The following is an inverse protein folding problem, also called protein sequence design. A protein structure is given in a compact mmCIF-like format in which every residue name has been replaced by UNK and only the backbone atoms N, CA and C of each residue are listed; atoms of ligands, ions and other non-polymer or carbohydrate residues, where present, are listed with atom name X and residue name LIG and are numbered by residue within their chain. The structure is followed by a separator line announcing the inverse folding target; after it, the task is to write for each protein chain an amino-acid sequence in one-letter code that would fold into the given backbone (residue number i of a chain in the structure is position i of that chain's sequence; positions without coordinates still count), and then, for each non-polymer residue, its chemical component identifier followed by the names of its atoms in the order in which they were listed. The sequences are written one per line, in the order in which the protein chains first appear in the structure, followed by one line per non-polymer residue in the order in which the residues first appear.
data_IF_748453679602
#
_entry.id   IF_748453679602
#
_cell.length_a   1.000
_cell.length_b   1.000
_cell.length_c   1.000
_cell.angle_alpha   90.00
_cell.angle_beta   90.00
_cell.angle_gamma   90.00
#
_symmetry.space_group_name_H-M   'P 1'
#
loop_
_entity.id
_entity.type
_entity.pdbx_description
1 polymer ?
#
# COMPACT_ATOMS: atom_id res chain seq x y z
N UNK A 1 16.03 5.78 1.80
CA UNK A 1 16.56 5.98 0.28
C UNK A 1 15.86 6.75 -0.54
N UNK A 2 16.02 7.79 -1.13
CA UNK A 2 14.79 8.58 -1.85
C UNK A 2 14.76 7.85 -3.37
N UNK A 3 14.07 7.32 -3.62
CA UNK A 3 14.01 6.43 -4.87
C UNK A 3 13.27 7.38 -6.06
N UNK A 4 12.33 8.65 -5.08
CA UNK A 4 11.68 9.42 -6.62
C UNK A 4 11.18 10.70 -5.63
N UNK A 5 11.09 12.07 -6.41
CA UNK A 5 10.29 13.12 -6.03
C UNK A 5 8.87 13.00 -6.40
N UNK A 6 8.32 12.31 -7.49
CA UNK A 6 7.36 12.24 -8.39
C UNK A 6 6.82 11.19 -8.94
N UNK A 7 6.14 10.41 -8.10
CA UNK A 7 5.55 10.74 -6.53
C UNK A 7 6.76 10.67 -5.68
N UNK A 8 6.78 11.25 -4.55
CA UNK A 8 7.57 11.16 -3.55
C UNK A 8 7.50 9.66 -2.66
N UNK A 9 8.46 9.03 -2.89
CA UNK A 9 8.87 8.34 -2.47
C UNK A 9 10.19 7.53 -1.87
N UNK A 10 9.69 6.75 -1.07
CA UNK A 10 11.15 6.88 0.30
C UNK A 10 11.22 4.98 0.90
N UNK A 11 12.68 4.97 0.03
CA UNK A 11 13.29 3.00 0.52
C UNK A 11 13.37 3.15 1.82
N UNK A 12 13.29 2.28 3.11
CA UNK A 12 13.62 1.79 4.15
C UNK A 12 14.05 0.40 3.84
N UNK A 13 15.28 0.06 3.96
CA UNK A 13 16.05 -1.34 3.97
C UNK A 13 15.91 -1.68 4.93
N UNK A 14 15.53 -3.19 5.93
CA UNK A 14 15.38 -3.68 6.91
C UNK A 14 14.72 -2.90 8.26
N UNK A 15 13.47 -2.43 7.91
CA UNK A 15 12.35 -1.56 8.57
C UNK A 15 12.30 -2.43 9.46
N UNK A 16 11.69 -3.66 9.27
CA UNK A 16 11.24 -4.54 10.05
C UNK A 16 12.42 -5.36 10.35
N UNK A 17 12.48 -6.59 11.33
CA UNK A 17 12.85 -7.67 11.63
C UNK A 17 12.19 -8.76 10.60
N UNK A 18 12.65 -9.88 10.33
CA UNK A 18 12.37 -11.36 9.91
C UNK A 18 11.50 -11.81 10.87
N UNK A 19 11.34 -11.69 12.18
CA UNK A 19 10.56 -12.78 12.99
C UNK A 19 9.58 -11.46 13.31
N UNK A 20 9.79 -9.55 13.08
CA UNK A 20 8.47 -9.03 12.92
C UNK A 20 7.86 -9.73 12.29
N UNK A 21 8.04 -9.14 10.95
CA UNK A 21 7.06 -9.79 9.65
C UNK A 21 6.71 -11.36 9.69
N UNK A 22 7.33 -11.98 10.11
CA UNK A 22 6.99 -13.82 10.12
C UNK A 22 5.35 -13.41 11.49
N UNK A 23 6.08 -13.04 12.88
CA UNK A 23 4.88 -12.92 13.89
C UNK A 23 3.25 -12.24 13.03
N UNK A 24 3.56 -11.17 12.64
CA UNK A 24 2.45 -10.41 11.73
C UNK A 24 1.82 -11.14 9.98
N UNK A 25 2.14 -11.95 9.52
CA UNK A 25 2.07 -13.37 8.57
C UNK A 25 1.05 -14.25 9.01
N UNK A 26 2.13 -14.70 10.74
CA UNK A 26 1.18 -15.72 11.38
C UNK A 26 -0.09 -15.22 11.94
N UNK A 27 -0.21 -13.91 12.65
CA UNK A 27 -1.07 -13.45 13.18
C UNK A 27 -2.31 -13.35 12.07
N UNK A 28 -2.49 -12.42 10.78
CA UNK A 28 -3.05 -12.35 9.31
C UNK A 28 -3.45 -13.59 9.05
N UNK A 29 -2.99 -14.57 9.02
CA UNK A 29 -3.66 -15.90 8.01
C UNK A 29 -4.52 -16.42 8.54
N UNK A 30 -5.00 -15.95 10.31
CA UNK A 30 -6.04 -16.63 10.72
C UNK A 30 -7.55 -16.37 10.31
N UNK A 31 -7.34 -14.58 9.46
CA UNK A 31 -8.60 -13.80 9.32
C UNK A 31 -8.68 -13.50 8.00
N UNK A 32 -7.93 -14.02 7.16
CA UNK A 32 -7.88 -13.68 5.74
C UNK A 32 -9.25 -14.36 5.07
N UNK A 33 -9.41 -13.26 4.17
CA UNK A 33 -10.66 -13.08 3.11
C UNK A 33 -10.36 -12.29 2.12
N UNK A 34 -11.33 -12.86 1.09
CA UNK A 34 -10.95 -11.97 -0.33
C UNK A 34 -11.04 -10.64 0.14
N UNK A 35 -10.38 -9.73 -0.70
CA UNK A 35 -9.79 -8.75 -0.62
C UNK A 35 -11.24 -7.56 -1.08
N UNK A 36 -11.48 -6.29 -0.44
CA UNK A 36 -12.58 -5.52 -1.44
C UNK A 36 -12.10 -4.41 -1.55
N UNK A 37 -12.79 -3.21 -2.18
CA UNK A 37 -12.35 -2.45 -2.37
C UNK A 37 -13.55 -0.77 -2.19
N UNK A 38 -12.92 0.20 -1.88
CA UNK A 38 -13.68 1.26 -1.89
C UNK A 38 -14.07 1.63 -3.42
N UNK A 39 -15.77 1.37 -3.45
CA UNK A 39 -16.57 1.39 -4.40
C UNK A 39 -16.97 2.68 -4.74
N UNK A 40 -16.93 3.38 -5.91
CA UNK A 40 -16.63 5.13 -6.26
C UNK A 40 -18.46 4.66 -6.86
N UNK A 41 -19.37 6.32 -6.97
CA UNK A 41 -20.72 5.78 -7.13
C UNK A 41 -20.76 5.36 -8.02
N UNK A 42 -21.84 4.04 -8.14
CA UNK A 42 -22.46 3.30 -9.12
C UNK A 42 -21.62 2.51 -9.29
N UNK A 43 -20.55 1.42 -8.22
CA UNK A 43 -20.10 0.40 -8.83
C UNK A 43 -20.57 -0.40 -7.82
N UNK A 44 -20.84 -1.59 -8.34
CA UNK A 44 -20.60 -2.82 -7.07
C UNK A 44 -19.58 -3.62 -7.33
N UNK A 45 -19.34 -4.71 -6.23
CA UNK A 45 -18.68 -5.79 -6.10
C UNK A 45 -18.10 -6.42 -7.77
N UNK A 46 -19.41 -6.70 -8.41
CA UNK A 46 -19.09 -7.26 -9.81
C UNK A 46 -18.66 -7.04 -10.05
N UNK A 47 -19.05 -5.18 -10.77
CA UNK A 47 -17.90 -4.49 -11.93
C UNK A 47 -16.89 -4.09 -11.35
N UNK A 48 -16.05 -4.31 -10.05
CA UNK A 48 -15.03 -4.11 -9.75
C UNK A 48 -14.21 -5.56 -9.75
N UNK A 49 -14.90 -6.54 -10.08
CA UNK A 49 -14.27 -8.26 -9.97
C UNK A 49 -12.63 -7.99 -10.63
N UNK A 50 -11.26 -8.57 -10.63
CA UNK A 50 -10.27 -8.76 -11.12
C UNK A 50 -9.62 -7.20 -10.65
N UNK A 51 -10.13 -6.17 -10.54
CA UNK A 51 -9.03 -5.48 -10.13
C UNK A 51 -7.92 -5.66 -8.56
N UNK A 52 -8.57 -5.79 -7.63
CA UNK A 52 -7.73 -6.77 -6.74
C UNK A 52 -8.12 -8.22 -6.52
N UNK A 53 -7.19 -8.98 -6.61
CA UNK A 53 -7.27 -10.16 -6.47
C UNK A 53 -6.50 -10.85 -4.96
N UNK A 54 -6.14 -10.47 -4.37
CA UNK A 54 -5.59 -10.34 -3.00
C UNK A 54 -6.41 -11.16 -2.12
N UNK A 55 -6.00 -11.96 -1.03
CA UNK A 55 -6.60 -11.96 0.41
C UNK A 55 -5.83 -10.90 1.34
N UNK A 56 -7.18 -10.44 2.21
CA UNK A 56 -6.60 -9.46 3.69
C UNK A 56 -7.15 -9.34 4.63
N UNK A 57 -6.55 -8.63 5.47
CA UNK A 57 -7.50 -8.64 6.74
C UNK A 57 -6.71 -6.79 7.72
N UNK A 58 -7.75 -6.81 8.11
CA UNK A 58 -6.89 -5.31 8.77
C UNK A 58 -6.67 -5.77 10.33
N UNK A 59 -5.57 -5.28 11.06
CA UNK A 59 -4.82 -5.73 12.22
C UNK A 59 -4.64 -4.19 13.21
N UNK A 60 -5.11 -4.35 14.27
CA UNK A 60 -4.46 -2.99 15.08
C UNK A 60 -3.37 -3.14 15.52
N UNK A 61 -2.70 -2.60 16.17
CA UNK A 61 -1.29 -2.54 16.55
C UNK A 61 -1.99 -3.14 18.22
N UNK A 62 -3.36 -3.28 18.62
CA UNK A 62 -3.47 -3.91 20.13
C UNK A 62 -3.96 -5.18 19.66
N UNK A 63 -4.05 -6.34 18.57
CA UNK A 63 -4.52 -6.71 17.94
C UNK A 63 -3.77 -8.38 17.67
N UNK A 64 -2.22 -7.36 17.86
CA UNK A 64 -0.96 -8.23 17.53
C UNK A 64 -0.44 -8.45 18.98
N UNK A 65 -0.51 -9.68 19.64
CA UNK A 65 0.16 -9.41 21.06
C UNK A 65 1.69 -9.85 21.20
N UNK A 66 2.22 -9.80 19.99
CA UNK A 66 4.12 -9.71 19.95
C UNK A 66 4.12 -8.03 20.34
N UNK A 67 3.87 -6.80 19.91
CA UNK A 67 3.44 -6.16 20.15
C UNK A 67 4.73 -5.22 18.67
N UNK A 68 5.41 -6.53 17.99
CA UNK A 68 5.79 -5.46 16.43
C UNK A 68 4.70 -4.83 15.68
N UNK A 69 3.83 -4.43 15.34
CA UNK A 69 2.36 -3.70 15.10
C UNK A 69 2.84 -2.28 15.57
N UNK A 70 2.51 -2.24 17.24
CA UNK A 70 3.07 -0.87 17.91
C UNK A 70 4.10 -0.76 17.44
N UNK A 71 5.44 -1.55 17.30
CA UNK A 71 6.85 -0.70 17.17
C UNK A 71 6.96 -0.03 15.94
N UNK A 72 6.53 -0.98 14.81
CA UNK A 72 6.77 -0.65 13.19
C UNK A 72 5.84 0.85 13.04
N UNK A 73 4.38 0.92 13.81
CA UNK A 73 3.78 2.30 13.90
C UNK A 73 4.62 3.14 14.67
N UNK A 74 5.75 3.01 15.59
CA UNK A 74 6.09 3.88 15.97
C UNK A 74 7.32 4.85 15.05
N UNK A 75 8.10 3.42 14.38
CA UNK A 75 9.02 3.77 13.19
C UNK A 75 8.42 4.52 12.35
N UNK A 76 7.09 3.89 11.87
CA UNK A 76 6.40 5.30 10.70
C UNK A 76 6.11 6.25 10.94
N UNK A 77 5.81 6.78 12.35
CA UNK A 77 5.35 7.85 12.75
C UNK A 77 6.31 8.83 12.73
N UNK A 78 7.89 8.18 13.04
CA UNK A 78 9.59 8.80 13.45
C UNK A 78 9.60 9.25 11.80
N UNK A 79 9.01 8.42 11.02
CA UNK A 79 10.03 8.65 9.19
C UNK A 79 8.74 9.79 9.00
N UNK A 80 7.43 9.68 9.34
CA UNK A 80 6.87 10.89 8.69
C UNK A 80 6.26 11.98 9.57
N UNK A 81 7.13 12.03 10.18
CA UNK A 81 6.60 12.73 11.60
C UNK A 81 5.13 13.45 11.66
N UNK A 82 4.39 11.87 11.63
CA UNK A 82 3.15 12.08 12.14
C UNK A 82 2.67 11.36 13.43
N UNK A 83 1.31 11.39 14.12
CA UNK A 83 1.57 10.69 15.19
C UNK A 83 1.10 9.37 14.86
N UNK A 84 0.93 8.16 15.67
CA UNK A 84 0.52 6.66 15.46
C UNK A 84 -1.21 7.03 14.83
N UNK A 85 -2.06 7.99 15.56
CA UNK A 85 -3.01 8.31 15.88
C UNK A 85 -4.03 8.54 14.83
N UNK A 86 -3.29 9.00 13.81
CA UNK A 86 -3.26 9.29 12.25
C UNK A 86 -3.37 7.85 11.60
N UNK A 87 -2.59 6.80 11.52
CA UNK A 87 -2.51 5.66 11.06
C UNK A 87 -3.66 4.87 11.11
N UNK A 88 -4.62 4.65 10.31
CA UNK A 88 -5.61 3.20 10.36
C UNK A 88 -4.74 2.39 10.74
N UNK A 89 -5.79 1.41 10.65
CA UNK A 89 -5.16 -0.05 11.37
C UNK A 89 -4.59 -0.91 10.11
N UNK A 90 -3.89 -1.91 9.88
CA UNK A 90 -2.59 -2.06 9.16
C UNK A 90 -3.80 -3.02 8.32
N UNK A 91 -3.70 -2.88 7.21
CA UNK A 91 -4.49 -3.80 5.62
C UNK A 91 -3.12 -4.97 5.19
N UNK A 92 -3.14 -6.29 6.27
CA UNK A 92 -2.49 -6.90 5.55
C UNK A 92 -3.04 -7.70 4.56
N UNK A 93 -2.25 -8.08 3.53
CA UNK A 93 -2.56 -8.48 2.11
C UNK A 93 -1.30 -9.96 1.68
N UNK A 94 -2.45 -10.74 1.31
CA UNK A 94 -1.52 -11.57 0.24
C UNK A 94 -1.94 -12.23 -1.00
N UNK A 95 -0.92 -12.36 -1.49
CA UNK A 95 -0.58 -12.55 -3.19
C UNK A 95 -0.53 -13.21 -3.75
N UNK A 96 -1.24 -14.28 -4.58
CA UNK A 96 -0.56 -15.71 -5.13
C UNK A 96 -0.10 -15.73 -6.18
N UNK A 97 0.24 -16.92 -6.90
CA UNK A 97 0.28 -16.97 -8.13
C UNK A 97 -0.50 -16.03 -9.08
N UNK A 98 -0.04 -15.03 -10.19
CA UNK A 98 -0.95 -14.39 -10.79
C UNK A 98 -1.71 -13.10 -9.87
N UNK A 99 -2.06 -12.98 -8.96
CA UNK A 99 -2.75 -12.32 -8.10
C UNK A 99 -2.00 -10.93 -8.32
N UNK A 100 -2.81 -9.59 -8.60
CA UNK A 100 -2.47 -8.76 -8.27
C UNK A 100 -3.67 -7.02 -7.82
N UNK A 101 -2.68 -5.95 -8.07
CA UNK A 101 -4.21 -5.00 -7.94
C UNK A 101 -3.46 -3.97 -9.30
N UNK A 102 -4.78 -3.69 -9.34
CA UNK A 102 -4.85 -2.54 -10.86
C UNK A 102 -4.20 -1.09 -10.23
N UNK A 103 -3.54 -0.53 -10.77
CA UNK A 103 -3.29 1.15 -10.37
C UNK A 103 -4.26 1.83 -9.81
N UNK A 104 -4.28 2.45 -8.87
CA UNK A 104 -5.11 2.91 -8.14
C UNK A 104 -4.18 4.00 -7.32
N UNK A 105 -5.35 4.78 -6.87
CA UNK A 105 -4.93 6.26 -5.79
C UNK A 105 -5.48 5.73 -4.45
N UNK A 106 -4.29 5.97 -3.46
CA UNK A 106 -4.46 5.45 -2.28
C UNK A 106 -6.02 6.83 -1.63
N UNK A 107 -5.56 8.04 -1.93
CA UNK A 107 -6.01 9.64 -2.08
C UNK A 107 -7.79 8.99 -2.55
N UNK A 108 -8.68 9.83 -1.51
CA UNK A 108 -10.09 9.57 -1.77
C UNK A 108 -10.68 10.78 -3.21
N UNK A 109 -10.39 11.16 -3.81
CA UNK A 109 -10.81 12.31 -4.65
C UNK A 109 -12.63 12.17 -4.23
N UNK A 110 -12.80 13.62 -3.94
CA UNK A 110 -14.12 13.93 -3.45
C UNK A 110 -15.02 13.77 -4.89
N UNK A 111 -14.77 14.14 -6.16
CA UNK A 111 -15.68 13.92 -7.44
C UNK A 111 -16.02 12.78 -7.15
N UNK A 112 -15.80 11.50 -6.92
CA UNK A 112 -15.60 9.93 -7.16
C UNK A 112 -16.48 9.19 -5.64
N UNK A 113 -15.53 9.82 -4.69
CA UNK A 113 -15.97 9.03 -3.40
C UNK A 113 -16.67 10.00 -2.78
N UNK A 114 -17.64 11.39 -2.81
CA UNK A 114 -17.78 12.46 -2.18
C UNK A 114 -16.86 13.12 -1.38
N UNK A 115 -17.51 13.86 -0.54
CA UNK A 115 -16.59 15.05 0.62
C UNK A 115 -16.22 14.13 1.06
N UNK A 116 -14.77 13.93 1.65
CA UNK A 116 -13.94 13.14 2.73
C UNK A 116 -13.98 13.90 4.37
N UNK A 117 -14.02 13.44 5.33
CA UNK A 117 -13.84 14.05 6.60
C UNK A 117 -12.34 14.11 6.89
N UNK A 118 -11.52 13.40 6.05
CA UNK A 118 -9.85 13.44 6.62
C UNK A 118 -9.55 13.00 5.20
N UNK A 119 -8.06 13.13 4.33
CA UNK A 119 -7.82 12.30 3.36
C UNK A 119 -6.71 11.62 4.05
N UNK A 120 -6.19 10.08 3.22
CA UNK A 120 -4.75 9.63 3.08
C UNK A 120 -3.55 10.42 2.41
N UNK A 121 -2.97 10.88 3.22
CA UNK A 121 -1.71 12.18 2.84
C UNK A 121 -0.69 10.87 2.51
N UNK A 122 -0.59 9.76 3.00
CA UNK A 122 0.87 8.91 2.81
C UNK A 122 0.50 7.07 3.01
N UNK A 123 1.11 6.63 1.99
CA UNK A 123 0.73 5.35 2.35
C UNK A 123 2.77 4.59 3.19
N UNK A 124 2.22 3.55 3.73
CA UNK A 124 3.60 3.08 3.93
C UNK A 124 3.36 1.61 4.22
N UNK A 125 3.97 0.58 3.09
CA UNK A 125 3.95 -0.91 2.64
C UNK A 125 5.22 -1.28 3.38
N UNK A 126 4.68 -2.76 4.31
CA UNK A 126 5.93 -2.73 4.57
C UNK A 126 5.57 -4.54 4.28
N UNK A 127 7.22 -4.87 3.22
CA UNK A 127 7.15 -5.91 2.74
C UNK A 127 7.34 -7.36 3.73
N UNK A 128 6.51 -7.88 3.81
CA UNK A 128 6.57 -9.31 4.85
C UNK A 128 7.32 -10.52 4.65
N UNK A 129 7.24 -10.72 3.16
CA UNK A 129 7.84 -11.73 2.11
C UNK A 129 8.98 -11.42 1.30
N UNK A 130 9.69 -12.37 1.15
CA UNK A 130 10.48 -11.98 0.02
C UNK A 130 10.14 -12.31 -1.43
N UNK A 131 9.97 -11.61 -2.65
CA UNK A 131 9.01 -12.32 -3.72
C UNK A 131 10.51 -12.84 -4.47
N UNK A 132 10.08 -14.27 -5.23
CA UNK A 132 11.31 -14.25 -6.17
C UNK A 132 11.43 -13.70 -7.66
N UNK A 133 9.72 -13.56 -7.97
CA UNK A 133 9.45 -12.92 -9.45
C UNK A 133 7.98 -12.18 -9.19
N UNK A 134 8.29 -11.33 -9.96
CA UNK A 134 7.03 -10.16 -10.02
C UNK A 134 6.59 -9.69 -8.83
N UNK A 135 5.13 -9.14 -8.43
CA UNK A 135 5.10 -9.09 -7.39
C UNK A 135 5.38 -7.41 -6.64
N UNK A 136 6.17 -6.86 -7.32
CA UNK A 136 6.33 -5.38 -7.49
C UNK A 136 5.36 -4.32 -7.04
N UNK A 137 5.56 -3.27 -6.59
CA UNK A 137 5.09 -1.76 -6.13
C UNK A 137 5.50 -1.12 -7.46
N UNK A 138 4.75 -0.74 -8.30
CA UNK A 138 4.93 -0.02 -9.23
C UNK A 138 4.36 1.40 -9.27
N UNK A 139 4.85 2.14 -10.05
CA UNK A 139 4.25 3.72 -10.27
C UNK A 139 4.71 4.48 -11.88
N UNK A 140 3.64 3.86 -12.35
CA UNK A 140 3.52 3.92 -13.73
C UNK A 140 4.00 5.43 -14.18
N UNK A 141 3.34 6.53 -12.98
CA UNK A 141 3.68 7.99 -13.80
C UNK A 141 4.54 8.53 -12.87
N UNK A 142 5.94 7.61 -12.72
CA UNK A 142 7.14 8.11 -11.94
C UNK A 142 7.59 9.57 -13.13
N UNK A 143 7.96 10.53 -11.91
CA UNK A 143 8.25 11.81 -13.05
C UNK A 143 7.55 12.24 -14.44
N UNK A 144 6.12 11.99 -14.05
CA UNK A 144 5.37 12.66 -15.09
C UNK A 144 5.10 11.26 -16.07
N UNK A 145 6.06 10.05 -16.09
CA UNK A 145 6.01 9.24 -17.72
C UNK A 145 4.66 8.70 -17.82
N UNK A 146 4.75 8.52 -19.40
CA UNK A 146 3.07 7.43 -19.34
C UNK A 146 1.97 8.28 -18.90
N UNK A 147 2.23 9.48 -18.38
CA UNK A 147 1.21 9.94 -18.54
C UNK A 147 0.35 11.16 -19.90
N UNK A 148 1.13 10.92 -20.53
CA UNK A 148 0.59 11.37 -22.35
C UNK A 148 -0.15 9.84 -23.67
N UNK A 149 0.22 8.90 -22.29
CA UNK A 149 -0.46 7.80 -23.62
C UNK A 149 -1.27 7.20 -22.70
N UNK A 150 -1.98 6.29 -23.74
CA UNK A 150 -3.49 5.78 -23.02
C UNK A 150 -2.70 4.63 -21.92
N UNK A 151 -3.05 5.13 -20.93
CA UNK A 151 -2.48 4.11 -19.86
C UNK A 151 -3.59 2.90 -19.69
N UNK A 152 -3.31 1.96 -20.06
CA UNK A 152 -3.65 0.50 -19.04
C UNK A 152 -3.18 0.34 -17.97
N UNK A 153 -4.17 0.47 -16.38
CA UNK A 153 -4.24 0.53 -15.46
C UNK A 153 -3.69 -1.17 -14.98
N UNK A 154 -3.72 -1.85 -15.88
CA UNK A 154 -2.95 -3.60 -15.43
C UNK A 154 -1.24 -3.46 -15.69
N UNK A 155 -0.61 -2.71 -17.05
CA UNK A 155 0.39 -2.54 -16.83
C UNK A 155 1.04 -2.47 -16.25
N UNK A 156 2.48 -3.33 -15.94
CA UNK A 156 3.61 -3.13 -14.70
C UNK A 156 4.44 -2.56 -15.34
N UNK A 157 4.77 -1.25 -15.07
CA UNK A 157 5.78 -0.73 -15.59
C UNK A 157 6.05 0.75 -14.88
N UNK A 158 6.61 1.74 -15.20
CA UNK A 158 7.38 3.12 -14.72
C UNK A 158 8.55 2.47 -13.54
N UNK A 159 8.51 3.09 -11.97
CA UNK A 159 9.14 2.89 -11.14
C UNK A 159 8.84 1.35 -10.35
N UNK A 160 9.62 0.67 -10.32
CA UNK A 160 8.76 -1.16 -9.81
C UNK A 160 10.17 -1.36 -8.38
N UNK A 161 9.47 -1.68 -7.17
CA UNK A 161 9.85 -1.68 -5.92
C UNK A 161 9.89 -3.37 -5.70
N UNK A 162 10.62 -4.02 -5.81
CA UNK A 162 11.03 -5.07 -5.37
C UNK A 162 10.46 -5.48 -3.96
N UNK A 163 9.72 -6.54 -3.32
CA UNK A 163 9.48 -6.76 -2.12
C UNK A 163 10.54 -7.60 -1.60
N UNK A 164 10.83 -7.22 -0.06
CA UNK A 164 12.35 -7.75 0.11
C UNK A 164 11.81 -7.78 1.55
N UNK A 165 11.77 -8.75 2.05
CA UNK A 165 11.35 -9.46 3.58
C UNK A 165 12.05 -7.96 4.63
N UNK A 166 11.08 -7.37 5.33
CA UNK A 166 11.65 -6.48 6.19
C UNK A 166 11.79 -5.17 5.46
N UNK A 167 11.80 -4.62 4.37
CA UNK A 167 11.87 -3.29 3.81
C UNK A 167 10.53 -3.07 4.00
N UNK A 168 10.68 -1.46 3.81
CA UNK A 168 9.64 -0.47 3.73
C UNK A 168 9.32 0.68 2.70
N UNK A 169 8.62 0.43 2.45
CA UNK A 169 8.12 1.54 1.21
C UNK A 169 7.44 3.14 1.64
N UNK A 170 7.65 4.06 2.03
CA UNK A 170 6.86 5.20 2.21
C UNK A 170 7.05 5.99 0.61
N UNK A 171 5.33 6.59 0.35
CA UNK A 171 4.82 7.24 -0.86
C UNK A 171 3.61 8.53 -0.07
N UNK A 172 3.65 9.05 -0.83
CA UNK A 172 3.07 10.60 -0.35
C UNK A 172 1.44 10.37 -1.58
N UNK A 173 0.97 10.28 -1.82
CA UNK A 173 -0.44 10.15 -2.05
C UNK A 173 -0.86 11.84 -2.59
N UNK A 174 -0.59 12.78 -1.50
CA UNK A 174 -1.14 14.72 -1.93
C UNK A 174 0.52 14.73 -1.89
N UNK A 175 0.44 16.00 -2.86
CA UNK A 175 1.14 17.35 -2.80
C UNK A 175 1.27 17.82 -1.37
N UNK A 176 2.45 18.86 -1.28
CA UNK A 176 2.85 19.35 -0.08
C UNK A 176 1.49 20.69 0.06
N UNK A 177 1.22 20.92 -1.02
CA UNK A 177 -0.08 22.18 -1.14
C UNK A 177 -1.62 20.89 -1.06
N UNK A 178 -1.84 19.84 -0.20
CA UNK A 178 -3.05 19.28 -0.10
C UNK A 178 -3.25 18.09 -1.07
N UNK A 179 -3.05 19.18 -2.76
CA UNK A 179 -3.82 17.94 -3.41
C UNK A 179 -3.49 16.92 -4.19
N UNK A 180 -3.92 15.96 -4.52
CA UNK A 180 -3.51 14.77 -4.83
C UNK A 180 -2.68 15.18 -5.94
N UNK A 181 -1.61 14.09 -5.35
CA UNK A 181 -0.54 14.32 -6.39
C UNK A 181 -0.97 13.12 -7.44
N UNK A 182 -1.05 13.11 -8.79
CA UNK A 182 -1.10 12.30 -10.08
C UNK A 182 -0.35 11.29 -10.05
N UNK A 183 0.95 11.54 -10.08
CA UNK A 183 2.17 10.70 -10.05
C UNK A 183 2.26 9.64 -8.85
N UNK A 184 1.10 9.70 -7.99
CA UNK A 184 1.37 8.71 -6.65
C UNK A 184 0.16 7.31 -7.21
N UNK A 185 0.05 7.09 -8.49
CA UNK A 185 -1.00 5.89 -8.99
C UNK A 185 -0.01 5.08 -8.86
N UNK A 186 -0.22 4.29 -8.08
CA UNK A 186 0.71 2.55 -7.88
C UNK A 186 -0.26 1.63 -8.35
N UNK A 187 0.40 0.80 -7.81
CA UNK A 187 -0.35 -0.65 -8.10
C UNK A 187 0.67 -2.05 -7.67
N UNK A 188 -0.04 -2.87 -7.56
CA UNK A 188 0.90 -4.29 -7.34
C UNK A 188 0.90 -5.29 -8.46
N UNK A 189 2.04 -5.01 -9.34
CA UNK A 189 2.43 -5.85 -10.09
C UNK A 189 1.85 -7.50 -9.95
N UNK A 190 2.13 -8.29 -10.99
CA UNK A 190 1.14 -9.63 -10.76
C UNK A 190 2.38 -10.80 -10.03
N UNK A 191 2.23 -11.68 -9.04
CA UNK A 191 3.12 -12.26 -8.62
C UNK A 191 3.45 -13.16 -9.91
N UNK A 192 4.40 -13.64 -10.31
CA UNK A 192 5.28 -14.91 -11.03
C UNK A 192 5.52 -15.65 -10.66
N UNK A 193 6.31 -15.97 -9.22
CA UNK A 193 6.69 -16.79 -8.35
C UNK A 193 6.97 -16.79 -7.07
N UNK A 194 6.88 -17.59 -6.16
CA UNK A 194 6.52 -17.40 -4.75
C UNK A 194 5.30 -16.60 -4.07
N UNK A 195 5.35 -15.99 -2.86
CA UNK A 195 4.34 -15.45 -2.76
C UNK A 195 4.56 -14.02 -1.88
N UNK A 196 3.74 -13.46 -2.25
CA UNK A 196 3.88 -12.00 -1.51
C UNK A 196 2.79 -11.26 -0.49
N UNK A 197 3.55 -11.20 0.74
CA UNK A 197 2.79 -10.64 1.95
C UNK A 197 3.23 -9.49 2.12
N UNK A 198 2.53 -8.15 2.63
CA UNK A 198 2.53 -6.96 2.41
C UNK A 198 1.63 -6.34 3.23
N UNK A 199 1.88 -5.71 4.54
CA UNK A 199 1.08 -4.46 5.63
C UNK A 199 0.93 -3.35 4.71
N UNK A 200 -0.21 -2.51 4.69
CA UNK A 200 -0.24 -1.43 4.42
C UNK A 200 -1.25 -0.33 5.48
N UNK A 201 -0.20 0.67 5.85
CA UNK A 201 -0.10 1.50 6.65
C UNK A 201 -1.27 2.51 6.02
N UNK A 202 -2.44 2.96 6.12
CA UNK A 202 -2.54 4.55 5.53
C UNK A 202 -2.48 5.53 6.50
N UNK A 203 -2.20 6.29 6.44
CA UNK A 203 -1.65 7.74 7.34
C UNK A 203 -2.58 8.80 6.66
N UNK A 204 -3.64 9.31 7.53
CA UNK A 204 -4.40 10.19 7.52
C UNK A 204 -4.01 12.01 7.85
N UNK A 205 -4.63 12.79 7.52
CA UNK A 205 -3.93 14.43 8.04
C UNK A 205 -4.92 14.63 9.46
N UNK A 206 -5.78 13.60 9.63
CA UNK A 206 -6.68 13.89 10.88
C UNK A 206 -6.27 12.50 11.62
N UNK A 207 -6.59 12.36 12.70
CA UNK A 207 -6.96 11.51 13.80
C UNK A 207 -8.06 10.70 13.20
N UNK A 208 -7.41 8.97 13.34
CA UNK A 208 -8.49 8.11 12.99
C UNK A 208 -9.38 7.81 14.15
#
# INVERSE_FOLDING_TARGET
QILSWQPRALYFPQFATAEQCENVVKTAKAWLRPSTLALRKGESEETTKGIRTSSGTFLSAEEDPTGALAEIETKIAKATMMPRSHGEPFNVLRYEIGQKYASHYDAFDPAQYGPQKSQRVASFLLYLTDVEEGGETMFPYENGDNMNIGYDYEQCIGLKVKPRKGDGLLFYSLMVNGTIDPTSLHGSCPVIKGEKWVATKWIRDKTV
#
